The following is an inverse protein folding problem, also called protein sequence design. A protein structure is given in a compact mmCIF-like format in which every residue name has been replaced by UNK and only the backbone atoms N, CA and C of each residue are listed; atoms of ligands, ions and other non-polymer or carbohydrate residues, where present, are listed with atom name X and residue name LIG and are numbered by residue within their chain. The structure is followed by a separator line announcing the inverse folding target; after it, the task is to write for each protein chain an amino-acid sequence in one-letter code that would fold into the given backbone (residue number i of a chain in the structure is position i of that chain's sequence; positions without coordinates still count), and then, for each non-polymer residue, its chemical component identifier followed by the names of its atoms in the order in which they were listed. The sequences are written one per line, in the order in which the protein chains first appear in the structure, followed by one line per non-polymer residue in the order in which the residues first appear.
data_IF_988491940627
#
_entry.id   IF_988491940627
#
_cell.length_a   1.000
_cell.length_b   1.000
_cell.length_c   1.000
_cell.angle_alpha   90.00
_cell.angle_beta   90.00
_cell.angle_gamma   90.00
#
_symmetry.space_group_name_H-M   'P 1'
#
loop_
_entity.id
_entity.type
_entity.pdbx_description
1 polymer ?
#
# COMPACT_ATOMS: atom_id res chain seq x y z
N UNK A 1 15.14 -7.96 -17.20
CA UNK A 1 14.14 -8.10 -16.27
C UNK A 1 13.03 -6.60 -16.18
N UNK A 2 12.33 -6.18 -16.34
CA UNK A 2 11.41 -5.49 -16.41
C UNK A 2 11.34 -4.77 -14.90
N UNK A 3 11.85 -4.04 -14.39
CA UNK A 3 11.65 -3.43 -12.81
C UNK A 3 10.25 -3.35 -12.35
N UNK A 4 9.63 -2.71 -13.22
CA UNK A 4 7.72 -2.47 -12.41
C UNK A 4 7.19 -3.80 -12.56
N UNK A 5 7.48 -4.60 -13.52
CA UNK A 5 6.91 -5.95 -13.27
C UNK A 5 7.34 -6.78 -12.43
N UNK A 6 8.62 -6.46 -11.64
CA UNK A 6 9.10 -7.41 -10.81
C UNK A 6 8.59 -6.92 -9.59
N UNK A 7 8.57 -5.35 -9.07
CA UNK A 7 7.87 -4.80 -8.32
C UNK A 7 6.05 -4.99 -8.34
N UNK A 8 5.51 -4.94 -9.01
CA UNK A 8 4.57 -5.91 -8.86
C UNK A 8 4.17 -6.66 -8.53
N UNK A 9 4.76 -7.75 -9.19
CA UNK A 9 4.84 -9.73 -9.13
C UNK A 9 5.03 -9.30 -7.15
N UNK A 10 6.25 -9.11 -6.95
CA UNK A 10 6.65 -9.33 -5.62
C UNK A 10 5.31 -8.57 -4.48
N UNK A 11 4.64 -7.38 -4.76
CA UNK A 11 3.67 -7.06 -4.12
C UNK A 11 2.40 -8.04 -4.06
N UNK A 12 1.78 -8.42 -5.20
CA UNK A 12 0.82 -9.36 -5.32
C UNK A 12 1.52 -10.26 -4.82
N UNK A 13 2.06 -11.00 -4.52
CA UNK A 13 2.76 -12.67 -3.85
C UNK A 13 2.45 -12.09 -2.31
N UNK A 14 3.20 -11.32 -1.88
CA UNK A 14 2.83 -10.52 -0.54
C UNK A 14 1.77 -10.78 0.17
N UNK A 15 0.95 -10.28 -0.79
CA UNK A 15 -0.78 -10.32 -0.48
C UNK A 15 -1.26 -11.58 -0.53
N UNK A 16 -0.75 -12.38 -1.75
CA UNK A 16 -1.54 -13.94 -1.86
C UNK A 16 -0.86 -14.49 -0.58
N UNK A 17 0.41 -14.75 0.03
CA UNK A 17 1.33 -15.18 0.60
C UNK A 17 0.25 -14.97 1.94
N UNK A 18 -0.29 -13.58 2.20
CA UNK A 18 -0.71 -13.61 3.43
C UNK A 18 -1.89 -13.23 3.36
N UNK A 19 -2.96 -13.90 2.44
CA UNK A 19 -4.50 -13.57 2.25
C UNK A 19 -4.79 -12.70 2.23
N UNK A 20 -4.12 -11.36 1.42
CA UNK A 20 -4.90 -9.69 1.70
C UNK A 20 -4.15 -9.57 2.58
N UNK A 21 -3.29 -9.54 3.87
CA UNK A 21 -2.93 -9.03 4.69
C UNK A 21 -1.46 -8.28 4.97
N UNK A 22 -0.92 -7.41 4.81
CA UNK A 22 0.52 -6.72 5.00
C UNK A 22 0.42 -5.72 6.21
N UNK A 23 1.86 -5.51 6.60
CA UNK A 23 1.95 -5.00 7.76
C UNK A 23 2.14 -3.22 6.98
N UNK A 24 1.79 -2.60 7.99
CA UNK A 24 1.71 -1.10 7.82
C UNK A 24 3.32 -0.49 6.96
N UNK A 25 4.37 -0.90 7.19
CA UNK A 25 5.64 -0.88 6.98
C UNK A 25 5.41 -0.84 4.81
N UNK A 26 5.05 -1.45 4.69
CA UNK A 26 4.39 -1.62 2.94
C UNK A 26 3.88 -0.39 2.29
N UNK A 27 2.75 0.15 3.16
CA UNK A 27 2.10 1.29 3.25
C UNK A 27 2.90 2.52 3.12
N UNK A 28 3.91 2.66 4.34
CA UNK A 28 4.67 3.53 4.51
C UNK A 28 5.68 3.60 3.16
N UNK A 29 6.78 2.44 2.99
CA UNK A 29 7.63 2.86 1.51
C UNK A 29 6.40 3.00 0.28
N UNK A 30 5.72 2.56 -0.08
CA UNK A 30 4.64 3.23 -0.98
C UNK A 30 4.46 4.61 -0.36
N UNK A 31 4.11 5.28 0.41
CA UNK A 31 3.73 6.74 0.95
C UNK A 31 5.65 7.66 0.40
N UNK A 32 6.15 7.39 0.83
CA UNK A 32 7.62 7.81 0.49
C UNK A 32 8.06 7.84 -0.56
N UNK A 33 7.53 6.87 -1.51
CA UNK A 33 8.06 6.62 -2.81
C UNK A 33 7.20 7.54 -3.66
N UNK A 34 5.89 8.07 -2.88
CA UNK A 34 4.62 9.09 -3.81
C UNK A 34 5.77 9.96 -3.66
N UNK A 35 6.46 10.37 -2.20
CA UNK A 35 7.17 12.33 -2.14
C UNK A 35 8.17 12.17 -2.85
N UNK A 36 8.74 11.20 -3.23
CA UNK A 36 10.10 11.60 -4.22
C UNK A 36 9.94 11.49 -5.51
N UNK A 37 10.37 12.42 -6.18
CA UNK A 37 10.27 12.25 -8.33
C UNK A 37 10.86 10.95 -8.76
N UNK A 38 11.58 10.55 -8.07
CA UNK A 38 12.19 8.95 -8.47
C UNK A 38 11.38 7.43 -8.33
N UNK A 39 11.11 8.34 -7.25
CA UNK A 39 9.71 6.65 -6.65
C UNK A 39 8.41 6.41 -7.33
N UNK A 40 8.03 7.41 -8.04
CA UNK A 40 6.74 7.38 -8.56
C UNK A 40 6.14 6.45 -9.15
N UNK A 41 7.25 5.26 -10.08
CA UNK A 41 7.03 4.30 -10.56
C UNK A 41 7.27 2.90 -9.52
N UNK A 42 7.60 3.26 -8.87
CA UNK A 42 7.50 2.01 -7.36
C UNK A 42 6.31 2.02 -6.78
N UNK A 43 5.91 3.83 -6.39
CA UNK A 43 4.35 3.59 -6.12
C UNK A 43 3.27 3.31 -6.84
N UNK A 44 3.48 3.85 -7.73
CA UNK A 44 2.20 3.39 -8.66
C UNK A 44 2.00 1.55 -9.05
N UNK A 45 3.43 1.65 -9.17
CA UNK A 45 3.67 -0.27 -9.03
C UNK A 45 2.72 -0.57 -8.49
N UNK A 46 2.86 -0.75 -7.18
CA UNK A 46 2.25 -1.39 -5.85
C UNK A 46 1.09 -1.08 -5.32
N UNK A 47 0.49 0.42 -5.68
CA UNK A 47 -0.62 0.54 -5.78
C UNK A 47 -1.81 -0.25 -6.57
N UNK A 48 -0.72 -0.21 -7.78
CA UNK A 48 -1.78 -1.20 -9.03
C UNK A 48 -2.04 -2.80 -8.33
N UNK A 49 -1.11 -3.12 -7.37
CA UNK A 49 -0.79 -4.79 -6.78
C UNK A 49 -2.43 -4.62 -6.28
N UNK A 50 -2.28 -4.10 -5.37
CA UNK A 50 -3.25 -3.79 -3.88
C UNK A 50 -4.75 -3.53 -5.02
N UNK A 51 -4.30 -2.62 -5.52
CA UNK A 51 -6.09 -2.42 -6.54
C UNK A 51 -6.36 -3.52 -7.48
N UNK A 52 -5.68 -4.37 -7.88
CA UNK A 52 -6.30 -5.68 -9.20
C UNK A 52 -6.22 -6.45 -7.50
N UNK A 53 -5.71 -6.48 -6.52
CA UNK A 53 -5.24 -7.59 -6.01
C UNK A 53 -7.38 -7.56 -5.29
N UNK A 54 -7.39 -6.18 -4.85
CA UNK A 54 -9.65 -5.93 -4.69
C UNK A 54 -10.18 -6.22 -5.32
N UNK A 55 -9.99 -6.34 -6.89
CA UNK A 55 -10.84 -6.35 -7.89
C UNK A 55 -10.93 -7.56 -7.59
N UNK A 56 -10.20 -8.45 -7.29
CA UNK A 56 -10.41 -9.98 -7.33
C UNK A 56 -10.96 -10.82 -6.13
N UNK A 57 -10.10 -9.96 -4.32
CA UNK A 57 -10.67 -10.72 -3.76
C UNK A 57 -11.07 -9.14 -2.72
N UNK A 58 -12.14 -10.10 -1.57
CA UNK A 58 -13.16 -8.67 -0.87
C UNK A 58 -12.63 -7.70 0.01
N UNK A 59 -11.16 -8.05 0.10
CA UNK A 59 -10.56 -7.02 1.34
C UNK A 59 -8.54 -6.91 1.05
N UNK A 60 -8.34 -5.96 1.60
CA UNK A 60 -6.86 -6.29 2.13
C UNK A 60 -6.92 -5.75 3.50
N UNK A 61 -6.10 -6.20 4.15
CA UNK A 61 -5.86 -5.60 5.65
C UNK A 61 -4.28 -5.52 5.92
N UNK A 62 -4.54 -3.87 6.67
CA UNK A 62 -3.10 -3.16 7.23
C UNK A 62 -2.85 -3.48 8.10
N UNK A 63 -2.24 -4.45 9.06
CA UNK A 63 -1.49 -4.40 10.34
C UNK A 63 -0.89 -3.41 10.75
N UNK A 64 -1.50 -2.70 11.56
CA UNK A 64 -0.84 -1.27 12.43
C UNK A 64 -0.49 -2.16 14.24
N UNK A 65 0.95 -1.56 14.21
CA UNK A 65 1.05 -2.58 16.41
C UNK A 65 -0.47 -2.29 17.06
N UNK A 66 -0.88 -1.66 17.08
CA UNK A 66 -2.03 -0.83 17.49
C UNK A 66 -3.66 -1.35 17.02
N UNK A 67 -3.18 -1.46 15.59
CA UNK A 67 -5.37 -1.78 15.34
C UNK A 67 -4.86 -2.47 13.78
N UNK A 68 -5.90 -2.95 13.30
CA UNK A 68 -5.94 -3.29 11.90
C UNK A 68 -6.82 -2.70 11.13
N UNK A 69 -6.60 -2.21 9.90
CA UNK A 69 -7.44 -1.49 8.88
C UNK A 69 -8.00 -2.17 7.65
N UNK A 70 -9.15 -2.56 7.41
CA UNK A 70 -9.40 -3.48 6.47
C UNK A 70 -10.04 -2.27 5.11
N UNK A 71 -9.13 -2.64 4.06
CA UNK A 71 -9.74 -1.72 3.05
C UNK A 71 -10.62 -2.88 1.97
N UNK A 72 -12.08 -2.41 1.51
CA UNK A 72 -12.57 -3.23 0.65
C UNK A 72 -12.83 -2.66 -0.58
N UNK A 73 -12.19 -0.98 -1.01
CA UNK A 73 -12.51 -0.97 -1.90
C UNK A 73 -11.72 0.28 -2.28
N UNK A 74 -11.62 1.42 -3.11
CA UNK A 74 -10.53 2.64 -3.42
C UNK A 74 -11.11 3.80 -2.62
N UNK A 75 -12.62 3.72 -2.13
CA UNK A 75 -12.47 5.06 -1.44
C UNK A 75 -11.75 5.07 0.21
N UNK A 76 -11.51 3.38 0.72
CA UNK A 76 -11.04 2.88 1.82
C UNK A 76 -9.14 3.16 1.73
N UNK A 77 -8.71 3.03 0.31
CA UNK A 77 -7.12 3.01 0.23
C UNK A 77 -7.15 4.76 0.28
N UNK A 78 -7.84 5.36 -0.43
CA UNK A 78 -8.01 7.11 -0.35
C UNK A 78 -7.85 7.62 1.40
N UNK A 79 -9.29 7.13 2.21
CA UNK A 79 -9.33 7.56 3.71
C UNK A 79 -7.92 6.61 4.43
N UNK A 80 -7.74 5.48 4.70
CA UNK A 80 -6.02 5.22 4.57
C UNK A 80 -5.07 6.26 4.24
N UNK A 81 -5.12 6.42 3.07
CA UNK A 81 -3.59 7.35 2.82
C UNK A 81 -4.12 8.97 3.23
N UNK A 82 -5.21 9.20 3.43
CA UNK A 82 -5.40 10.35 3.88
C UNK A 82 -4.84 10.63 5.66
N UNK A 83 -5.45 9.54 5.58
CA UNK A 83 -4.59 9.02 7.14
C UNK A 83 -3.11 9.49 7.60
N UNK A 84 -2.17 8.37 6.99
CA UNK A 84 -0.75 8.51 6.59
C UNK A 84 -0.65 10.07 6.68
N UNK A 85 -0.58 10.80 5.55
CA UNK A 85 -0.49 11.99 5.32
C UNK A 85 -0.72 12.71 6.47
N UNK A 86 -1.89 12.76 6.82
CA UNK A 86 -1.71 13.39 8.32
C UNK A 86 -1.06 13.21 9.81
N UNK A 87 -0.77 11.92 9.86
CA UNK A 87 0.48 11.47 10.83
C UNK A 87 1.94 11.92 10.75
N UNK A 88 2.33 12.56 9.45
CA UNK A 88 3.48 12.41 8.97
C UNK A 88 3.61 14.22 9.46
N UNK A 89 2.44 14.90 8.91
CA UNK A 89 2.43 16.62 9.89
C UNK A 89 2.53 16.29 11.17
N UNK A 90 2.71 15.69 11.96
CA UNK A 90 2.76 15.87 12.97
C UNK A 90 4.29 15.88 14.37
N UNK A 91 4.89 15.04 13.24
CA UNK A 91 6.16 14.95 13.60
C UNK A 91 7.26 16.01 12.95
N UNK A 92 7.25 17.11 12.83
CA UNK A 92 7.73 17.88 12.66
C UNK A 92 7.51 19.12 13.72
N UNK A 93 7.32 19.08 14.65
CA UNK A 93 7.25 20.09 15.35
C UNK A 93 8.32 20.24 16.95
#
# INVERSE_FOLDING_TARGET
MDYNKNVYEEMYEILDNNKGSIDSKYIDEIFQAFQVASGQGFFKTRMKAIMDYLSTHSFVIIKYSELDVKLGNHNDIERCFQKHDRTFKITDL
#
